data_IF_189092369145
#
_entry.id   IF_189092369145
#
_cell.length_a   1.000
_cell.length_b   1.000
_cell.length_c   1.000
_cell.angle_alpha   90.00
_cell.angle_beta   90.00
_cell.angle_gamma   90.00
#
_symmetry.space_group_name_H-M   'P 1'
#
loop_
_entity.id
_entity.type
_entity.pdbx_description
1 polymer ?
#
# COMPACT_ATOMS: atom_id res chain seq x y z
N UNK A 1 11.51 -13.41 -5.56
CA UNK A 1 10.68 -13.94 -5.20
C UNK A 1 9.20 -13.47 -6.00
N UNK A 2 8.63 -14.39 -6.02
CA UNK A 2 7.81 -14.88 -6.90
C UNK A 2 6.43 -15.10 -6.15
N UNK A 3 4.70 -14.17 -5.85
CA UNK A 3 3.87 -14.26 -5.35
C UNK A 3 3.00 -13.90 -6.73
N UNK A 4 1.53 -14.33 -6.53
CA UNK A 4 -0.05 -14.07 -6.94
C UNK A 4 0.55 -14.98 -8.78
N UNK A 5 -0.48 -15.79 -8.95
CA UNK A 5 -0.05 -16.91 -9.87
C UNK A 5 -1.36 -16.42 -10.48
N UNK A 6 -1.71 -16.00 -12.02
CA UNK A 6 -2.61 -16.50 -12.88
C UNK A 6 -3.34 -17.90 -12.23
N UNK A 7 -4.36 -17.59 -13.44
CA UNK A 7 -5.13 -18.74 -14.04
C UNK A 7 -4.47 -20.24 -14.40
N UNK A 8 -3.34 -19.78 -15.47
CA UNK A 8 -2.23 -20.24 -15.86
C UNK A 8 -1.42 -20.89 -15.39
N UNK A 9 -1.11 -20.56 -13.88
CA UNK A 9 0.28 -20.77 -13.35
C UNK A 9 1.15 -19.67 -13.86
N UNK A 10 1.15 -18.43 -14.48
CA UNK A 10 2.28 -17.34 -14.67
C UNK A 10 2.61 -16.98 -13.36
N UNK A 11 3.39 -16.28 -13.47
CA UNK A 11 3.55 -15.34 -11.83
C UNK A 11 3.57 -14.35 -12.66
N UNK A 12 1.74 -13.35 -11.90
CA UNK A 12 1.60 -12.25 -11.50
C UNK A 12 2.51 -11.42 -11.50
N UNK A 13 3.16 -11.47 -9.98
CA UNK A 13 4.30 -10.87 -9.32
C UNK A 13 5.70 -11.41 -8.79
N UNK A 14 6.44 -10.69 -9.51
CA UNK A 14 7.81 -10.87 -8.66
C UNK A 14 8.79 -9.49 -8.66
N UNK A 15 9.20 -9.72 -7.26
CA UNK A 15 10.23 -8.46 -6.98
C UNK A 15 11.58 -9.26 -6.27
N UNK A 16 12.77 -8.36 -6.30
CA UNK A 16 14.16 -8.81 -5.60
C UNK A 16 13.56 -8.93 -4.00
N UNK A 17 13.97 -9.66 -3.05
CA UNK A 17 14.05 -9.63 -1.64
C UNK A 17 15.03 -10.48 -0.69
N UNK A 18 15.51 -9.62 -0.21
CA UNK A 18 16.83 -9.79 0.67
C UNK A 18 16.75 -11.15 1.17
N UNK A 19 17.62 -12.53 0.64
CA UNK A 19 17.56 -13.55 1.24
C UNK A 19 18.69 -14.63 1.96
N UNK A 20 19.70 -13.79 1.19
CA UNK A 20 21.68 -14.32 1.76
C UNK A 20 21.55 -13.38 1.69
N UNK A 21 22.19 -13.01 3.90
CA UNK A 21 23.09 -12.06 4.46
C UNK A 21 24.30 -12.69 5.44
N UNK A 22 25.50 -12.01 4.87
CA UNK A 22 26.51 -12.25 5.76
C UNK A 22 25.84 -12.32 7.25
N UNK A 23 26.01 -13.05 7.82
CA UNK A 23 26.15 -13.21 9.50
C UNK A 23 26.85 -12.30 10.22
N UNK A 24 27.97 -11.90 9.70
CA UNK A 24 29.10 -11.02 10.41
C UNK A 24 28.77 -9.62 9.98
N UNK A 25 27.34 -9.09 9.27
CA UNK A 25 26.91 -7.93 9.27
C UNK A 25 26.13 -7.71 10.35
N UNK A 26 25.72 -8.28 11.25
CA UNK A 26 24.47 -7.82 12.42
C UNK A 26 23.34 -7.49 12.07
N UNK A 27 23.00 -7.71 10.53
CA UNK A 27 21.40 -7.19 10.22
C UNK A 27 20.57 -8.09 10.91
N UNK A 28 19.60 -6.50 11.23
CA UNK A 28 18.76 -6.81 11.86
C UNK A 28 17.53 -6.33 11.22
N UNK A 29 16.32 -6.99 11.84
CA UNK A 29 14.60 -6.96 11.08
C UNK A 29 14.16 -5.69 11.88
N UNK A 30 13.29 -4.67 10.87
CA UNK A 30 12.88 -3.94 11.13
C UNK A 30 11.42 -3.82 10.93
N UNK A 31 10.42 -3.39 11.91
CA UNK A 31 9.03 -3.12 11.94
C UNK A 31 8.57 -4.24 12.15
N UNK A 32 7.45 -4.27 13.19
CA UNK A 32 6.76 -5.53 13.81
C UNK A 32 5.92 -6.18 12.97
N UNK A 33 5.38 -5.41 11.56
CA UNK A 33 4.60 -5.75 10.69
C UNK A 33 5.61 -5.48 9.09
N UNK A 34 4.82 -6.03 8.31
CA UNK A 34 6.00 -5.76 6.84
C UNK A 34 7.85 -6.18 7.04
N UNK A 35 7.84 -6.75 7.74
CA UNK A 35 8.96 -6.61 8.28
C UNK A 35 10.27 -6.62 7.25
N UNK A 36 11.34 -5.89 7.22
CA UNK A 36 12.44 -5.17 6.20
C UNK A 36 13.62 -5.21 7.20
N UNK A 37 14.76 -5.59 6.30
CA UNK A 37 16.05 -5.53 6.38
C UNK A 37 16.74 -3.97 5.51
N UNK A 38 17.25 -3.56 5.97
CA UNK A 38 18.33 -2.16 5.07
C UNK A 38 19.20 -2.84 4.86
N UNK A 39 19.51 -3.25 3.32
CA UNK A 39 20.73 -4.26 3.22
C UNK A 39 21.46 -2.68 2.74
N UNK A 40 23.07 -2.98 3.14
CA UNK A 40 24.15 -2.24 3.13
C UNK A 40 25.41 -2.94 2.59
N UNK A 41 25.90 -2.21 1.65
CA UNK A 41 27.14 -2.89 1.17
C UNK A 41 26.68 -3.10 -0.42
N UNK A 42 27.69 -3.98 -0.98
CA UNK A 42 27.56 -4.57 -2.06
C UNK A 42 26.30 -5.54 -2.37
N UNK A 43 25.64 -5.48 -2.95
CA UNK A 43 24.16 -6.29 -3.51
C UNK A 43 24.09 -6.91 -4.29
N UNK A 44 24.41 -8.38 -4.27
CA UNK A 44 24.71 -9.21 -5.43
C UNK A 44 22.89 -9.30 -5.89
N UNK A 45 22.32 -9.57 -7.07
CA UNK A 45 21.66 -10.00 -7.77
C UNK A 45 21.17 -11.52 -8.20
N UNK A 46 20.83 -12.19 -7.87
CA UNK A 46 20.50 -13.93 -8.33
C UNK A 46 19.25 -14.13 -9.13
N UNK A 47 19.29 -14.65 -10.31
CA UNK A 47 18.05 -15.16 -11.25
C UNK A 47 17.67 -16.32 -10.30
N UNK A 48 18.02 -16.48 -9.00
CA UNK A 48 16.88 -18.02 -8.73
C UNK A 48 16.14 -17.59 -7.41
N UNK A 49 14.62 -18.04 -8.75
CA UNK A 49 13.37 -17.92 -7.97
C UNK A 49 12.98 -18.68 -6.51
N UNK A 50 12.05 -17.70 -5.62
CA UNK A 50 12.06 -18.42 -4.49
C UNK A 50 9.95 -17.83 -4.94
N UNK A 51 9.21 -19.02 -4.99
CA UNK A 51 7.70 -18.95 -5.33
C UNK A 51 7.54 -19.18 -3.81
N UNK A 52 6.28 -18.05 -3.81
CA UNK A 52 5.38 -18.20 -2.46
C UNK A 52 4.16 -18.35 -2.48
N UNK A 53 3.73 -19.67 -2.47
CA UNK A 53 2.39 -20.13 -2.49
C UNK A 53 1.57 -20.47 -1.14
N UNK A 54 0.46 -19.29 -1.39
CA UNK A 54 -0.11 -19.69 -0.09
C UNK A 54 -1.04 -20.36 -0.02
N UNK A 55 -0.60 -21.21 0.43
CA UNK A 55 -1.99 -22.70 1.49
C UNK A 55 -3.02 -22.44 2.12
N UNK A 56 -2.81 -21.32 2.55
CA UNK A 56 -4.25 -21.26 3.57
C UNK A 56 -4.69 -19.76 3.52
N UNK A 57 -5.84 -19.50 3.54
CA UNK A 57 -5.98 -18.05 3.51
C UNK A 57 -5.48 -17.04 4.73
N UNK A 58 -5.16 -16.13 4.69
CA UNK A 58 -4.29 -15.59 6.06
C UNK A 58 -5.71 -15.01 6.09
N UNK A 59 -5.30 -15.72 7.59
CA UNK A 59 -6.27 -14.52 8.80
C UNK A 59 -5.86 -12.78 8.91
N UNK A 60 -6.94 -12.49 8.98
CA UNK A 60 -6.37 -11.16 8.30
C UNK A 60 -6.47 -9.99 9.69
N UNK A 61 -6.83 -10.32 11.18
CA UNK A 61 -6.66 -9.46 11.84
C UNK A 61 -5.48 -8.97 12.78
N UNK A 62 -4.72 -10.20 12.22
CA UNK A 62 -3.45 -10.39 13.06
C UNK A 62 -2.54 -8.57 12.28
N UNK A 63 -2.25 -8.07 11.73
CA UNK A 63 -1.43 -7.04 11.38
C UNK A 63 -1.93 -5.90 12.19
N UNK A 64 -3.36 -5.68 12.02
CA UNK A 64 -4.41 -4.96 12.34
C UNK A 64 -4.31 -5.07 13.98
N UNK A 65 -4.52 -5.80 14.60
CA UNK A 65 -4.13 -6.04 15.94
C UNK A 65 -2.78 -5.58 16.69
N UNK A 66 -1.74 -5.64 15.80
CA UNK A 66 -0.16 -5.11 16.31
C UNK A 66 -0.30 -3.93 15.70
N UNK A 67 -0.78 -3.35 15.01
CA UNK A 67 -0.80 -1.80 14.93
C UNK A 67 -1.27 -1.11 16.15
N UNK A 68 -2.67 -1.57 16.50
CA UNK A 68 -3.42 -1.53 17.99
C UNK A 68 -2.66 -1.36 18.91
N UNK A 69 -1.71 -2.55 19.02
CA UNK A 69 -1.23 -2.94 20.40
C UNK A 69 0.37 -1.42 20.08
N UNK A 70 0.66 -1.67 19.15
CA UNK A 70 1.48 -0.37 19.26
C UNK A 70 1.34 1.04 19.43
N UNK A 71 0.27 1.11 19.13
CA UNK A 71 -0.69 2.31 19.96
C UNK A 71 -1.11 2.36 21.38
N UNK A 72 -1.30 1.49 21.93
CA UNK A 72 -2.08 1.21 23.43
C UNK A 72 -0.16 1.25 23.69
N UNK A 73 0.35 0.64 23.32
CA UNK A 73 1.77 0.53 23.91
C UNK A 73 2.51 2.19 24.03
N UNK A 74 1.92 3.04 23.05
CA UNK A 74 2.80 4.50 22.92
C UNK A 74 3.36 4.54 22.04
N UNK A 75 3.98 3.60 21.34
CA UNK A 75 4.87 3.41 20.13
C UNK A 75 4.65 4.11 19.45
N UNK A 76 5.66 4.86 18.94
CA UNK A 76 5.39 6.41 17.80
C UNK A 76 4.93 5.14 16.12
N UNK A 77 4.42 5.12 15.45
CA UNK A 77 4.01 4.66 13.93
C UNK A 77 5.01 5.72 13.41
N UNK A 78 6.04 5.05 12.66
CA UNK A 78 6.72 5.52 11.62
C UNK A 78 5.96 5.93 10.32
N UNK A 79 6.50 6.65 9.55
CA UNK A 79 5.57 6.86 8.11
C UNK A 79 5.24 5.51 7.44
N UNK A 80 6.10 4.45 7.39
CA UNK A 80 5.70 3.27 7.07
C UNK A 80 4.70 2.52 7.55
N UNK A 81 4.66 2.78 8.89
CA UNK A 81 3.77 1.93 9.80
C UNK A 81 2.51 2.36 9.35
N UNK A 82 2.27 3.61 9.34
CA UNK A 82 1.04 4.67 9.40
C UNK A 82 0.46 4.34 7.72
N UNK A 83 1.11 4.13 6.83
CA UNK A 83 0.57 4.02 5.52
C UNK A 83 0.15 1.85 5.61
N UNK A 84 0.98 1.19 5.88
CA UNK A 84 0.39 -0.30 6.18
C UNK A 84 -0.89 -0.21 7.16
N UNK A 85 -1.00 0.53 8.28
CA UNK A 85 -1.82 0.58 9.24
C UNK A 85 -3.45 0.80 8.68
N UNK A 86 -3.33 2.17 7.86
CA UNK A 86 -4.22 2.73 7.17
C UNK A 86 -5.13 1.52 6.19
N UNK A 87 -3.57 0.98 5.39
CA UNK A 87 -4.88 -0.13 4.81
C UNK A 87 -4.85 -1.32 5.18
N UNK A 88 -4.16 -2.02 6.35
CA UNK A 88 -5.31 -3.08 6.95
C UNK A 88 -6.19 -2.30 7.61
N UNK A 89 -6.81 -1.11 8.38
CA UNK A 89 -7.94 -0.70 8.41
C UNK A 89 -9.02 -0.52 7.22
N UNK A 90 -8.71 -0.18 5.63
CA UNK A 90 -9.27 -0.21 4.87
C UNK A 90 -9.78 -1.53 4.46
N UNK A 91 -9.01 -2.80 4.67
CA UNK A 91 -9.55 -4.10 4.09
C UNK A 91 -10.00 -4.52 5.49
N UNK A 92 -10.49 -4.06 6.25
CA UNK A 92 -11.26 -4.46 7.42
C UNK A 92 -12.34 -3.16 7.37
N UNK A 93 -12.65 -2.51 6.03
CA UNK A 93 -13.68 -1.90 6.39
C UNK A 93 -14.00 -0.79 7.66
N UNK A 94 -12.91 -0.27 8.15
CA UNK A 94 -13.18 1.14 8.85
C UNK A 94 -12.23 1.60 8.13
N UNK A 95 -13.38 2.40 7.72
CA UNK A 95 -12.91 3.57 6.28
C UNK A 95 -12.45 4.74 6.93
N UNK A 96 -13.67 5.28 7.97
CA UNK A 96 -13.22 6.60 8.71
C UNK A 96 -11.98 6.59 9.59
N UNK A 97 -11.04 5.45 10.32
CA UNK A 97 -10.02 5.44 10.84
C UNK A 97 -9.11 5.66 9.50
N UNK A 98 -9.37 4.73 8.40
CA UNK A 98 -8.72 4.27 7.45
C UNK A 98 -8.17 5.88 6.94
N UNK A 99 -9.46 6.54 6.99
CA UNK A 99 -9.08 8.02 6.35
C UNK A 99 -8.33 9.30 6.93
N UNK A 100 -8.38 8.69 8.75
CA UNK A 100 -7.63 9.63 9.32
C UNK A 100 -5.98 8.78 9.48
N UNK A 101 -5.56 8.06 9.23
CA UNK A 101 -4.51 7.63 9.63
C UNK A 101 -3.70 7.90 8.05
N UNK A 102 -4.10 7.50 6.99
CA UNK A 102 -3.73 7.49 5.54
C UNK A 102 -3.53 8.94 5.27
N UNK A 103 -4.40 10.18 6.21
CA UNK A 103 -4.45 11.64 5.83
C UNK A 103 -3.16 12.25 6.83
N UNK A 104 -2.90 11.36 7.57
CA UNK A 104 -1.64 11.79 8.68
C UNK A 104 -0.68 10.96 8.14
N UNK A 105 -0.68 9.84 7.10
CA UNK A 105 0.76 9.41 6.31
C UNK A 105 1.18 10.67 5.34
N UNK A 106 0.20 11.01 4.86
CA UNK A 106 0.55 12.27 3.56
C UNK A 106 0.99 13.61 3.73
N UNK A 107 0.90 13.91 4.91
CA UNK A 107 1.68 14.85 5.80
C UNK A 107 3.23 14.75 5.69
N UNK A 108 2.98 13.48 6.55
CA UNK A 108 5.06 12.97 6.68
C UNK A 108 6.02 12.77 5.75
N UNK A 109 6.75 13.85 5.56
CA UNK A 109 7.77 14.44 4.26
C UNK A 109 8.86 13.19 3.94
N UNK A 110 9.00 12.04 4.75
CA UNK A 110 9.76 10.98 4.44
C UNK A 110 8.89 9.90 3.78
N UNK A 111 7.78 9.71 3.39
CA UNK A 111 6.66 9.03 3.13
C UNK A 111 7.13 8.51 1.85
N UNK A 112 7.25 7.31 1.16
CA UNK A 112 7.86 6.67 0.49
C UNK A 112 6.91 7.02 -1.35
N UNK A 113 7.05 7.73 -2.43
CA UNK A 113 6.51 8.00 -3.27
C UNK A 113 5.28 7.16 -3.31
N UNK A 114 5.55 5.89 -3.72
CA UNK A 114 4.60 4.71 -4.36
C UNK A 114 3.42 4.27 -3.06
N UNK A 115 3.93 4.70 -1.84
CA UNK A 115 2.71 4.50 -0.57
C UNK A 115 2.31 5.74 -0.49
N UNK A 116 2.71 6.98 -1.21
CA UNK A 116 1.80 8.45 -1.06
C UNK A 116 0.47 8.37 -2.78
N UNK A 117 0.76 7.43 -3.28
CA UNK A 117 0.06 7.22 -4.80
C UNK A 117 -1.17 6.41 -4.37
N UNK A 118 -0.57 5.29 -3.45
CA UNK A 118 -1.49 3.99 -3.24
C UNK A 118 -2.22 4.76 -2.03
N UNK A 119 -1.53 5.51 -1.46
CA UNK A 119 -2.86 6.02 -0.46
C UNK A 119 -3.81 7.17 -0.45
N UNK A 120 -3.76 7.61 -1.72
CA UNK A 120 -4.32 8.16 -2.60
C UNK A 120 -5.71 7.43 -2.91
N UNK A 121 -4.84 6.02 -3.45
CA UNK A 121 -6.37 5.14 -4.00
C UNK A 121 -7.26 4.44 -2.84
N UNK A 122 -6.61 4.37 -1.86
CA UNK A 122 -6.99 3.58 -0.59
C UNK A 122 -7.84 4.79 -0.18
N UNK A 123 -7.44 5.77 -0.02
CA UNK A 123 -8.36 7.48 0.27
C UNK A 123 -9.99 7.48 -0.47
N UNK A 124 -9.46 7.54 -1.93
CA UNK A 124 -10.58 7.34 -2.97
C UNK A 124 -11.66 6.16 -2.61
N UNK A 125 -11.25 5.37 -2.59
CA UNK A 125 -12.03 3.75 -2.00
C UNK A 125 -12.64 4.14 -0.85
N UNK A 126 -12.03 4.45 0.32
CA UNK A 126 -12.82 5.16 1.47
C UNK A 126 -13.89 5.86 1.64
N UNK A 127 -13.58 7.32 0.63
CA UNK A 127 -14.48 8.29 0.20
C UNK A 127 -15.62 7.41 -0.54
N UNK A 128 -15.45 6.64 -1.25
CA UNK A 128 -16.36 6.43 -2.40
C UNK A 128 -17.35 5.37 -1.41
N UNK A 129 -16.58 4.74 -0.26
CA UNK A 129 -17.49 3.69 0.16
C UNK A 129 -18.48 4.74 1.52
N UNK A 130 -18.06 5.85 1.50
CA UNK A 130 -18.98 6.63 2.36
C UNK A 130 -19.71 7.66 1.63
N UNK A 131 -19.84 7.61 0.37
CA UNK A 131 -20.50 8.34 -0.17
C UNK A 131 -20.09 9.71 -0.61
N UNK A 132 -18.79 9.78 -0.43
CA UNK A 132 -18.46 11.53 -0.75
C UNK A 132 -17.62 11.02 -2.15
N UNK A 133 -17.79 10.56 -3.44
CA UNK A 133 -17.23 11.06 -4.36
C UNK A 133 -16.36 12.17 -5.13
N UNK A 134 -16.76 13.08 -4.27
CA UNK A 134 -16.37 14.25 -4.61
C UNK A 134 -14.91 14.62 -3.52
N UNK A 135 -14.92 14.51 -2.13
CA UNK A 135 -13.63 13.87 -1.73
C UNK A 135 -12.67 12.83 -2.56
N UNK A 136 -12.80 11.98 -3.06
CA UNK A 136 -12.17 11.14 -3.94
C UNK A 136 -11.98 11.26 -4.81
N UNK A 137 -12.63 12.04 -5.67
CA UNK A 137 -12.37 12.97 -6.93
C UNK A 137 -10.81 14.07 -6.24
N UNK A 138 -10.89 14.79 -5.48
CA UNK A 138 -10.08 15.43 -4.82
C UNK A 138 -8.77 14.89 -4.70
N UNK A 139 -8.86 13.86 -3.50
CA UNK A 139 -7.64 13.24 -3.37
C UNK A 139 -7.16 12.55 -4.54
N UNK A 140 -7.67 11.96 -5.66
CA UNK A 140 -7.26 11.16 -6.87
C UNK A 140 -6.31 12.56 -7.60
N UNK A 141 -6.79 13.66 -7.75
CA UNK A 141 -6.29 14.89 -8.21
C UNK A 141 -4.83 15.39 -7.54
N UNK A 142 -5.24 15.25 -6.18
CA UNK A 142 -4.08 15.77 -5.44
C UNK A 142 -2.76 14.97 -5.29
N UNK A 143 -3.03 13.52 -5.74
CA UNK A 143 -1.53 12.54 -6.31
C UNK A 143 -0.60 13.55 -6.93
N UNK A 144 -1.52 14.04 -8.26
CA UNK A 144 -1.02 14.50 -9.15
C UNK A 144 0.62 15.64 -8.55
N UNK A 145 0.28 16.21 -7.56
CA UNK A 145 1.28 16.79 -7.10
C UNK A 145 2.39 16.68 -6.54
N UNK A 146 2.23 15.29 -6.42
CA UNK A 146 3.33 14.51 -6.32
C UNK A 146 3.99 13.97 -7.18
N UNK A 147 3.63 13.62 -7.94
CA UNK A 147 4.05 12.43 -8.92
C UNK A 147 3.17 12.61 -10.28
N UNK A 148 3.82 12.23 -11.61
CA UNK A 148 3.00 12.26 -12.76
C UNK A 148 1.71 11.60 -12.70
N UNK A 149 0.57 11.65 -13.46
CA UNK A 149 -0.49 10.69 -13.79
C UNK A 149 -0.25 9.14 -13.82
N UNK A 150 -0.68 8.82 -13.14
CA UNK A 150 -0.25 7.27 -12.71
C UNK A 150 -1.69 6.48 -13.53
N UNK A 151 -1.50 5.36 -14.60
CA UNK A 151 -2.95 4.39 -14.80
C UNK A 151 -4.14 4.45 -13.68
N UNK A 152 -3.38 3.62 -12.90
CA UNK A 152 -4.70 3.74 -12.11
C UNK A 152 -5.18 4.45 -11.45
N UNK A 153 -4.42 5.55 -11.08
CA UNK A 153 -5.56 6.82 -11.25
C UNK A 153 -5.87 7.30 -11.59
N UNK A 154 -5.69 7.58 -13.10
CA UNK A 154 -6.67 7.97 -13.81
C UNK A 154 -7.78 6.69 -14.60
N UNK A 155 -7.35 5.86 -14.18
CA UNK A 155 -8.69 5.10 -14.68
C UNK A 155 -9.81 5.00 -13.26
N UNK A 156 -9.26 4.67 -11.60
CA UNK A 156 -10.54 5.59 -11.19
C UNK A 156 -10.73 6.95 -11.10
N UNK A 157 -10.57 7.85 -11.37
CA UNK A 157 -10.67 8.76 -12.03
C UNK A 157 -11.76 8.53 -13.04
N UNK A 158 -11.91 8.32 -14.18
CA UNK A 158 -12.71 7.94 -15.41
C UNK A 158 -13.53 6.75 -14.86
N UNK A 159 -13.72 6.11 -13.88
CA UNK A 159 -14.58 5.24 -13.15
C UNK A 159 -15.39 5.95 -12.63
N UNK A 160 -15.41 6.75 -11.34
CA UNK A 160 -15.64 7.52 -11.28
C UNK A 160 -16.84 8.44 -11.83
N UNK A 161 -16.13 9.42 -12.60
CA UNK A 161 -17.11 10.37 -13.86
C UNK A 161 -17.88 8.45 -14.70
N UNK A 162 -17.68 7.67 -14.87
CA UNK A 162 -18.36 7.03 -15.63
C UNK A 162 -19.85 6.68 -14.82
N UNK A 163 -19.60 6.19 -13.42
CA UNK A 163 -20.87 6.22 -12.10
C UNK A 163 -21.49 7.17 -12.37
N UNK A 164 -20.81 8.64 -12.36
CA UNK A 164 -21.95 9.99 -12.29
C UNK A 164 -22.56 9.90 -13.73
N UNK A 165 -22.22 9.18 -14.41
CA UNK A 165 -23.06 9.33 -15.98
C UNK A 165 -22.14 10.65 -16.70
N UNK A 166 -21.20 10.89 -16.52
CA UNK A 166 -20.59 12.13 -17.09
C UNK A 166 -19.48 11.02 -17.89
N UNK A 167 -20.00 10.97 -18.95
CA UNK A 167 -19.10 9.91 -20.47
C UNK A 167 -17.99 10.32 -20.85
N UNK A 168 -18.18 12.42 -21.17
CA UNK A 168 -17.23 13.03 -21.48
C UNK A 168 -15.79 12.87 -20.75
N UNK A 169 -16.13 13.09 -19.40
CA UNK A 169 -15.05 12.71 -18.20
C UNK A 169 -14.20 11.58 -18.49
N UNK A 170 -15.15 10.63 -18.00
CA UNK A 170 -14.92 9.38 -18.17
C UNK A 170 -14.10 8.82 -19.05
N UNK A 171 -14.37 9.31 -20.77
CA UNK A 171 -13.78 8.86 -21.25
C UNK A 171 -11.92 9.95 -21.81
N UNK A 172 -12.07 10.95 -21.02
CA UNK A 172 -10.61 11.54 -21.37
C UNK A 172 -9.71 11.13 -20.49
N UNK A 173 -10.15 10.37 -19.05
CA UNK A 173 -9.69 9.75 -18.08
C UNK A 173 -9.50 8.33 -18.20
#
# INVERSE_FOLDING_TARGET
YVTDFDEWNHAAFSCYRERILKTSRNFRWRGRVHESIIPTGNILYSPIQIEHRKIKPCSSFRNLHIYQQMIEEGEPLEPRDLFYYGRELFYHKQYEYAICVLKKFLKEPDGWIENRLDSCLVLSYCYQASGNDQYALEILFHSFISDIPRAEICCEIGKIFFMKQNFSMAAHW
#
